data_IF_604619231905
#
_entry.id   IF_604619231905
#
_cell.length_a   1.000
_cell.length_b   1.000
_cell.length_c   1.000
_cell.angle_alpha   90.00
_cell.angle_beta   90.00
_cell.angle_gamma   90.00
#
_symmetry.space_group_name_H-M   'P 1'
#
loop_
_entity.id
_entity.type
_entity.pdbx_description
1 polymer ?
#
# COMPACT_ATOMS: atom_id res chain seq x y z
N UNK A 1 15.21 -1.01 -31.14
CA UNK A 1 15.18 0.29 -31.81
C UNK A 1 14.72 1.21 -30.50
N UNK A 2 14.12 0.56 -29.14
CA UNK A 2 13.10 1.89 -28.97
C UNK A 2 14.33 2.34 -27.60
N UNK A 3 15.09 1.62 -27.39
CA UNK A 3 15.79 2.32 -26.22
C UNK A 3 16.92 3.90 -26.52
N UNK A 4 16.88 3.87 -27.67
CA UNK A 4 17.68 5.40 -28.12
C UNK A 4 16.92 6.65 -27.94
N UNK A 5 15.38 6.56 -28.07
CA UNK A 5 14.85 7.75 -27.60
C UNK A 5 15.01 7.88 -26.09
N UNK A 6 14.22 6.94 -25.42
CA UNK A 6 14.31 6.91 -24.02
C UNK A 6 15.36 7.38 -23.39
N UNK A 7 16.92 7.17 -24.25
CA UNK A 7 18.11 7.51 -23.52
C UNK A 7 18.55 8.93 -23.53
N UNK A 8 17.93 9.71 -25.26
CA UNK A 8 17.96 11.02 -25.50
C UNK A 8 17.18 11.84 -24.69
N UNK A 9 15.65 11.36 -24.19
CA UNK A 9 15.01 12.37 -23.63
C UNK A 9 15.55 12.17 -22.24
N UNK A 10 16.07 10.64 -21.56
CA UNK A 10 16.61 11.07 -19.77
C UNK A 10 17.84 12.21 -19.91
N UNK A 11 18.48 12.27 -20.98
CA UNK A 11 19.73 13.44 -20.76
C UNK A 11 18.87 14.87 -21.29
N UNK A 12 17.85 14.91 -21.64
CA UNK A 12 18.03 16.41 -22.43
C UNK A 12 16.42 16.95 -20.94
N UNK A 13 16.16 15.82 -20.32
CA UNK A 13 15.01 16.16 -19.55
C UNK A 13 15.76 16.56 -17.78
N UNK A 14 16.94 15.72 -17.91
CA UNK A 14 17.45 16.37 -16.63
C UNK A 14 16.93 14.79 -15.79
N UNK A 15 16.03 14.35 -15.82
CA UNK A 15 15.32 13.01 -14.85
C UNK A 15 15.91 11.92 -15.08
N UNK A 16 16.36 10.93 -13.75
CA UNK A 16 16.98 10.24 -13.64
C UNK A 16 15.79 8.92 -13.91
N UNK A 17 16.48 7.96 -15.20
CA UNK A 17 14.92 6.80 -15.30
C UNK A 17 15.25 5.82 -14.66
N UNK A 18 13.85 5.94 -13.76
CA UNK A 18 14.03 4.90 -12.17
C UNK A 18 13.50 3.35 -13.47
N UNK A 19 14.24 2.52 -13.31
CA UNK A 19 13.42 1.05 -13.66
C UNK A 19 12.29 1.24 -12.65
N UNK A 20 10.95 0.63 -13.65
CA UNK A 20 9.99 0.34 -13.13
C UNK A 20 10.66 -1.58 -12.68
N UNK A 21 9.81 -1.46 -11.59
CA UNK A 21 8.87 -1.46 -10.59
C UNK A 21 9.54 -0.41 -9.49
N UNK A 22 8.74 1.20 -9.25
CA UNK A 22 9.35 1.69 -8.10
C UNK A 22 7.93 2.43 -7.24
N UNK A 23 8.16 3.03 -6.43
CA UNK A 23 7.04 3.40 -5.39
C UNK A 23 7.24 5.01 -5.71
N UNK A 24 5.84 5.42 -6.17
CA UNK A 24 5.50 6.70 -6.17
C UNK A 24 4.32 7.87 -5.02
N UNK A 25 4.65 8.49 -4.16
CA UNK A 25 3.64 8.71 -3.31
C UNK A 25 3.25 7.25 -2.82
N UNK A 26 3.95 6.41 -2.39
CA UNK A 26 3.84 5.26 -1.42
C UNK A 26 2.61 4.22 -2.43
N UNK A 27 2.45 4.40 -3.58
CA UNK A 27 1.92 3.68 -5.07
C UNK A 27 2.78 3.05 -5.43
N UNK A 28 3.10 1.52 -5.38
CA UNK A 28 4.15 0.77 -6.41
C UNK A 28 3.67 1.03 -7.83
N UNK A 29 4.21 1.92 -8.90
CA UNK A 29 3.91 1.88 -10.51
C UNK A 29 5.08 0.56 -10.88
N UNK A 30 4.19 -0.28 -11.17
CA UNK A 30 4.87 -1.23 -12.32
C UNK A 30 3.88 -1.57 -13.55
N UNK A 31 4.68 -1.95 -14.46
CA UNK A 31 4.38 -2.42 -15.46
C UNK A 31 4.19 -4.18 -15.66
N UNK A 32 2.99 -4.34 -16.73
CA UNK A 32 2.38 -6.05 -15.99
C UNK A 32 1.83 -6.48 -15.50
N UNK A 33 1.50 -7.79 -15.11
CA UNK A 33 0.65 -8.48 -13.96
C UNK A 33 0.70 -7.34 -12.56
N UNK A 34 -0.66 -7.73 -11.45
CA UNK A 34 -0.56 -7.02 -10.70
C UNK A 34 0.16 -8.11 -9.39
N UNK A 35 1.48 -7.96 -9.23
CA UNK A 35 2.15 -8.98 -8.11
C UNK A 35 1.87 -8.40 -6.27
N UNK A 36 1.52 -9.14 -5.83
CA UNK A 36 1.46 -9.16 -4.55
C UNK A 36 2.51 -8.59 -3.89
N UNK A 37 3.39 -8.91 -4.20
CA UNK A 37 4.67 -8.23 -3.24
C UNK A 37 4.98 -6.91 -3.38
N UNK A 38 4.51 -6.51 -4.10
CA UNK A 38 4.67 -4.52 -4.20
C UNK A 38 3.37 -4.19 -3.49
N UNK A 39 2.32 -4.44 -2.66
CA UNK A 39 1.16 -4.60 -1.77
C UNK A 39 1.69 -4.56 -0.44
N UNK A 40 2.75 -5.45 -0.18
CA UNK A 40 3.00 -5.94 1.16
C UNK A 40 3.53 -4.81 1.73
N UNK A 41 4.50 -3.52 1.77
CA UNK A 41 4.48 -2.63 2.16
C UNK A 41 3.09 -1.77 3.36
N UNK A 42 2.83 -1.71 2.57
CA UNK A 42 0.98 -1.43 2.67
C UNK A 42 0.50 -2.13 3.78
N UNK A 43 0.22 -2.87 3.71
CA UNK A 43 -0.27 -4.54 4.63
C UNK A 43 0.91 -4.27 6.03
N UNK A 44 2.07 -3.97 5.89
CA UNK A 44 2.79 -4.34 6.92
C UNK A 44 2.34 -2.73 7.89
N UNK A 45 2.51 -1.64 7.16
CA UNK A 45 2.07 -0.36 7.63
C UNK A 45 1.15 -0.67 8.53
N UNK A 46 -0.05 -0.71 8.23
CA UNK A 46 -1.52 -1.22 8.74
C UNK A 46 -1.17 -2.49 10.14
N UNK A 47 -0.28 -3.15 9.73
CA UNK A 47 -0.06 -4.47 10.81
C UNK A 47 0.95 -3.68 11.95
N UNK A 48 1.89 -2.63 11.46
CA UNK A 48 2.35 -2.08 13.08
C UNK A 48 1.71 -0.89 13.45
N UNK A 49 0.38 -0.48 12.98
CA UNK A 49 -0.23 0.56 13.42
C UNK A 49 -1.42 -0.17 14.45
N UNK A 50 -1.48 -1.08 14.26
CA UNK A 50 -2.13 -2.05 14.45
C UNK A 50 -1.45 -2.71 16.03
N UNK A 51 -0.78 -3.07 15.84
CA UNK A 51 0.78 -3.25 16.95
C UNK A 51 0.01 -2.83 17.78
N UNK A 52 0.83 -1.05 17.52
CA UNK A 52 0.99 -0.05 18.26
C UNK A 52 -0.39 0.55 19.07
N UNK A 53 -1.65 -0.02 19.20
CA UNK A 53 -2.81 0.25 19.61
C UNK A 53 -3.38 -0.75 20.50
N UNK A 54 -2.73 -2.48 19.96
CA UNK A 54 -3.14 -3.61 20.75
C UNK A 54 -2.10 -3.38 22.13
N UNK A 55 -1.55 -3.28 22.28
CA UNK A 55 -1.05 -2.56 23.77
C UNK A 55 -1.92 -1.61 24.68
N UNK A 56 -2.89 -0.63 24.18
CA UNK A 56 -3.73 -0.17 24.85
C UNK A 56 -5.07 -1.51 25.12
N UNK A 57 -5.42 -0.75 26.37
CA UNK A 57 -6.29 -1.63 26.85
C UNK A 57 -7.90 -0.73 26.07
N UNK A 58 -8.71 -1.06 25.13
CA UNK A 58 -9.76 -0.81 24.11
C UNK A 58 -10.80 -0.99 24.67
N UNK A 59 -11.82 -0.46 24.96
CA UNK A 59 -13.50 -0.71 24.61
C UNK A 59 -13.57 -1.13 23.56
N UNK A 60 -14.99 -2.46 23.14
CA UNK A 60 -15.52 -2.88 21.77
C UNK A 60 -15.50 -1.58 20.88
N UNK A 61 -16.68 -0.62 21.31
CA UNK A 61 -16.65 0.33 20.84
C UNK A 61 -15.47 1.41 20.18
N UNK A 62 -14.49 1.62 20.85
CA UNK A 62 -13.17 2.11 20.55
C UNK A 62 -12.10 1.69 19.55
N UNK A 63 -12.29 0.41 19.78
CA UNK A 63 -11.66 -0.51 18.83
C UNK A 63 -12.15 -0.13 17.49
N UNK A 64 -13.63 -0.39 17.21
CA UNK A 64 -14.65 -0.02 15.88
C UNK A 64 -14.60 0.98 15.33
N UNK A 65 -14.20 2.53 16.27
CA UNK A 65 -14.07 3.50 15.86
C UNK A 65 -12.43 3.67 15.49
N UNK A 66 -11.73 2.81 15.58
CA UNK A 66 -10.22 2.97 15.57
C UNK A 66 -10.60 2.34 14.26
N UNK A 67 -10.86 0.95 13.68
CA UNK A 67 -10.69 0.67 12.50
C UNK A 67 -11.36 1.73 11.37
N UNK A 68 -12.42 2.05 11.78
CA UNK A 68 -12.90 2.84 10.73
C UNK A 68 -11.93 3.98 10.54
N UNK A 69 -11.56 4.89 11.28
CA UNK A 69 -11.38 6.08 11.46
C UNK A 69 -9.18 5.69 10.82
N UNK A 70 -9.14 5.39 12.11
CA UNK A 70 -7.56 5.30 11.55
C UNK A 70 -6.78 3.93 10.59
N UNK A 71 -7.40 2.88 11.07
CA UNK A 71 -6.89 1.55 9.82
C UNK A 71 -7.64 1.95 8.50
N UNK A 72 -8.86 2.11 8.51
CA UNK A 72 -8.96 2.67 7.04
C UNK A 72 -8.70 3.72 6.56
N UNK A 73 -8.37 4.79 6.90
CA UNK A 73 -7.21 5.60 5.98
C UNK A 73 -5.86 5.55 5.43
N UNK A 74 -5.59 4.43 6.05
CA UNK A 74 -3.75 3.77 5.26
C UNK A 74 -4.11 3.24 3.75
N UNK A 75 -4.98 2.63 3.96
CA UNK A 75 -5.37 1.66 2.45
C UNK A 75 -6.08 2.72 1.49
N UNK A 76 -6.64 3.62 1.90
CA UNK A 76 -8.21 4.42 1.18
C UNK A 76 -7.29 5.08 -0.30
N UNK A 77 -6.24 5.41 0.03
CA UNK A 77 -5.49 6.08 -1.30
C UNK A 77 -5.04 5.06 -2.73
N UNK A 78 -4.70 4.09 -1.90
CA UNK A 78 -4.35 3.19 -3.32
C UNK A 78 -5.32 2.31 -3.00
N UNK A 79 -6.31 2.45 -2.33
CA UNK A 79 -7.92 1.34 -3.06
C UNK A 79 -8.32 2.73 -3.97
N UNK A 80 -8.53 3.43 -3.66
CA UNK A 80 -8.83 4.79 -5.15
C UNK A 80 -7.77 4.54 -6.50
N UNK A 81 -6.50 4.72 -6.31
CA UNK A 81 -6.25 4.12 -7.59
C UNK A 81 -5.42 3.13 -7.92
N UNK A 82 -5.30 1.99 -7.28
CA UNK A 82 -5.32 0.29 -7.74
C UNK A 82 -6.13 -0.35 -7.29
N UNK A 83 -6.61 -1.08 -8.15
CA UNK A 83 -7.39 -2.06 -8.01
C UNK A 83 -6.83 -3.85 -7.42
N UNK A 84 -6.57 -3.11 -6.18
CA UNK A 84 -5.54 -4.51 -5.34
C UNK A 84 -6.05 -6.03 -5.74
N UNK A 85 -5.45 -6.94 -5.55
CA UNK A 85 -5.69 -8.68 -5.88
C UNK A 85 -6.10 -9.16 -4.18
N UNK A 86 -7.16 -9.71 -4.65
CA UNK A 86 -8.12 -9.96 -3.77
C UNK A 86 -7.00 -11.30 -2.61
N UNK A 87 -6.44 -11.46 -2.68
CA UNK A 87 -5.33 -12.02 -1.34
C UNK A 87 -4.79 -11.27 -0.87
N UNK A 88 -4.36 -9.77 -1.46
CA UNK A 88 -3.99 -8.79 -0.55
C UNK A 88 -5.52 -7.92 0.79
N UNK A 89 -6.62 -7.84 -0.16
CA UNK A 89 -7.52 -7.87 0.69
C UNK A 89 -8.50 -8.58 1.62
N UNK A 90 -7.73 -9.93 1.53
CA UNK A 90 -8.13 -10.58 2.31
C UNK A 90 -7.11 -10.58 3.69
N UNK A 91 -5.63 -10.04 3.37
CA UNK A 91 -4.88 -10.27 5.00
C UNK A 91 -5.22 -9.00 5.29
N UNK A 92 -5.79 -7.89 4.30
CA UNK A 92 -5.81 -6.48 5.14
C UNK A 92 -7.45 -6.89 5.91
N UNK A 93 -8.45 -7.59 5.49
CA UNK A 93 -9.38 -7.85 6.70
C UNK A 93 -9.26 -8.85 7.87
N UNK A 94 -8.57 -9.37 7.48
CA UNK A 94 -8.21 -10.46 8.73
C UNK A 94 -7.26 -9.91 9.47
N UNK A 95 -6.33 -8.61 8.99
CA UNK A 95 -5.84 -7.88 10.56
C UNK A 95 -6.40 -7.36 11.01
N UNK A 96 -7.89 -6.69 10.36
CA UNK A 96 -8.90 -5.91 11.30
C UNK A 96 -9.64 -7.21 12.13
N UNK A 97 -10.34 -8.63 11.96
CA UNK A 97 -10.95 -8.81 12.31
C UNK A 97 -9.90 -9.40 13.42
N UNK A 98 -8.39 -9.68 13.46
CA UNK A 98 -7.41 -9.88 14.41
C UNK A 98 -7.21 -9.10 16.05
N UNK A 99 -7.80 -7.50 15.09
CA UNK A 99 -7.85 -6.38 16.49
C UNK A 99 -8.85 -6.41 16.95
N UNK A 100 -10.14 -7.10 16.49
CA UNK A 100 -11.14 -6.34 17.05
C UNK A 100 -11.31 -7.87 18.28
N UNK A 101 -11.20 -8.82 17.91
CA UNK A 101 -11.19 -10.04 18.10
C UNK A 101 -10.18 -10.18 19.52
#
# INVERSE_FOLDING_TARGET
MAGSRVRAISICAVFPHNSLPFVYLGCPIFQGLKNKEYFQPMVEKIRKRIIGWRSKVLSTCRKLILIKHVFSSVPIYLLSVVSLPKKILKKIKQCFVDFFF
#
